data_IF_525983505478
#
_entry.id   IF_525983505478
#
_cell.length_a   1.000
_cell.length_b   1.000
_cell.length_c   1.000
_cell.angle_alpha   90.00
_cell.angle_beta   90.00
_cell.angle_gamma   90.00
#
_symmetry.space_group_name_H-M   'P 1'
#
loop_
_entity.id
_entity.type
_entity.pdbx_description
1 polymer ?
#
# COMPACT_ATOMS: atom_id res chain seq x y z
N UNK A 1 -7.79 -50.52 -0.62
CA UNK A 1 -8.24 -49.10 -0.41
C UNK A 1 -7.30 -48.56 0.06
N UNK A 2 -6.56 -47.09 -0.46
CA UNK A 2 -5.63 -46.56 0.31
C UNK A 2 -6.18 -45.30 1.55
N UNK A 3 -5.44 -45.27 2.56
CA UNK A 3 -6.09 -45.04 3.74
C UNK A 3 -5.11 -43.99 3.82
N UNK A 4 -6.38 -42.49 3.50
CA UNK A 4 -5.77 -40.80 3.52
C UNK A 4 -5.96 -40.37 5.18
N UNK A 5 -6.42 -41.01 5.42
CA UNK A 5 -6.57 -40.66 7.11
C UNK A 5 -4.95 -40.06 7.96
N UNK A 6 -3.92 -40.75 7.24
CA UNK A 6 -2.76 -40.11 7.60
C UNK A 6 -1.71 -39.68 6.77
N UNK A 7 -2.70 -38.64 5.62
CA UNK A 7 -2.15 -37.70 5.10
C UNK A 7 -2.28 -36.15 5.96
N UNK A 8 -1.26 -36.00 6.63
CA UNK A 8 -1.21 -35.26 7.84
C UNK A 8 -0.68 -33.66 6.55
N UNK A 9 -1.71 -32.99 6.36
CA UNK A 9 -1.42 -31.79 5.71
C UNK A 9 -0.74 -30.74 6.38
N UNK A 10 0.53 -30.08 5.96
CA UNK A 10 1.77 -29.99 7.06
C UNK A 10 0.68 -28.41 7.90
N UNK A 11 0.81 -28.18 9.01
CA UNK A 11 0.19 -26.94 9.40
C UNK A 11 1.06 -25.78 8.36
N UNK A 12 0.51 -24.72 7.99
CA UNK A 12 1.56 -23.77 7.46
C UNK A 12 2.34 -22.94 8.72
N UNK A 13 3.35 -22.64 8.13
CA UNK A 13 4.36 -22.17 9.54
C UNK A 13 3.68 -20.64 10.09
N UNK A 14 3.80 -20.16 10.74
CA UNK A 14 3.00 -19.26 11.04
C UNK A 14 4.16 -18.09 11.67
N UNK A 15 4.05 -17.00 11.64
CA UNK A 15 4.80 -15.83 11.41
C UNK A 15 5.71 -15.69 10.52
N UNK A 16 5.98 -16.38 8.99
CA UNK A 16 6.78 -16.35 8.27
C UNK A 16 6.75 -14.62 7.73
N UNK A 17 7.53 -13.79 7.37
CA UNK A 17 7.81 -12.33 6.96
C UNK A 17 6.97 -12.76 5.59
N UNK A 18 5.31 -11.65 5.76
CA UNK A 18 4.82 -11.87 4.48
C UNK A 18 5.36 -11.34 3.27
N UNK A 19 5.37 -11.89 2.22
CA UNK A 19 6.22 -11.19 0.74
C UNK A 19 5.50 -10.23 0.48
N UNK A 20 6.57 -8.79 0.53
CA UNK A 20 6.50 -7.61 0.03
C UNK A 20 6.15 -7.62 -1.20
N UNK A 21 4.58 -7.20 -2.28
CA UNK A 21 4.32 -7.70 -3.34
C UNK A 21 4.84 -6.05 -3.87
N UNK A 22 5.13 -6.11 -5.42
CA UNK A 22 5.88 -4.79 -5.97
C UNK A 22 5.10 -4.21 -6.23
N UNK A 23 3.35 -4.40 -6.22
CA UNK A 23 2.64 -3.28 -6.47
C UNK A 23 2.13 -2.93 -4.82
N UNK A 24 2.65 -3.23 -3.72
CA UNK A 24 2.05 -3.05 -2.48
C UNK A 24 2.18 -1.04 -2.54
N UNK A 25 0.69 -0.72 -2.35
CA UNK A 25 1.10 1.05 -1.96
C UNK A 25 1.88 1.89 -0.99
N UNK A 26 2.33 2.59 -1.55
CA UNK A 26 3.40 2.96 -0.52
C UNK A 26 5.08 2.52 -0.27
N UNK A 27 5.15 1.18 -1.13
CA UNK A 27 6.80 0.47 -1.18
C UNK A 27 7.23 1.19 -1.91
N UNK A 28 8.66 0.90 -2.06
CA UNK A 28 9.77 1.93 -2.76
C UNK A 28 9.51 1.75 -4.55
N UNK A 29 8.82 0.34 -4.74
CA UNK A 29 8.22 0.67 -6.22
C UNK A 29 7.02 1.04 -6.78
N UNK A 30 6.22 0.86 -5.61
CA UNK A 30 4.62 1.80 -5.71
C UNK A 30 4.88 2.86 -5.13
N UNK A 31 4.90 3.91 -5.01
CA UNK A 31 5.43 4.97 -3.81
C UNK A 31 3.83 5.44 -3.65
N UNK A 32 2.87 5.56 -4.76
CA UNK A 32 1.88 6.08 -4.48
C UNK A 32 0.57 5.05 -3.69
N UNK A 33 0.02 5.43 -2.88
CA UNK A 33 -1.17 5.02 -2.31
C UNK A 33 -0.80 4.14 -0.78
N UNK A 34 0.58 5.30 -0.36
CA UNK A 34 0.73 5.73 1.15
C UNK A 34 -0.58 6.39 1.44
N UNK A 35 -1.16 6.09 2.54
CA UNK A 35 -2.32 7.39 3.06
C UNK A 35 -1.34 8.24 4.01
N UNK A 36 -0.50 9.33 3.58
CA UNK A 36 -0.16 10.73 4.05
C UNK A 36 -1.14 11.16 5.27
N UNK A 37 -0.18 11.17 6.85
CA UNK A 37 -1.50 12.10 7.59
C UNK A 37 -2.02 13.38 6.54
N UNK A 38 -3.15 13.18 7.28
CA UNK A 38 -4.37 14.11 6.86
C UNK A 38 -3.76 15.54 6.51
N UNK A 39 -3.10 15.90 7.63
CA UNK A 39 -2.56 16.89 7.33
C UNK A 39 -1.88 16.91 6.18
N UNK A 40 -0.49 16.66 6.18
CA UNK A 40 0.24 17.05 4.71
C UNK A 40 -0.58 16.87 3.66
N UNK A 41 -1.90 16.07 3.74
CA UNK A 41 -2.88 15.98 2.16
C UNK A 41 -3.34 17.16 2.20
N UNK A 42 -3.49 17.87 3.44
CA UNK A 42 -4.55 19.32 3.14
C UNK A 42 -3.57 20.98 3.19
N UNK A 43 -2.49 20.21 3.42
CA UNK A 43 -1.03 21.08 3.06
C UNK A 43 -0.82 21.21 1.39
N UNK A 44 -0.99 20.05 0.82
CA UNK A 44 -0.45 19.86 -0.68
C UNK A 44 -1.95 20.28 -1.15
N UNK A 45 -3.12 20.08 -1.09
CA UNK A 45 -4.41 20.71 -1.81
C UNK A 45 -4.33 22.24 -1.56
N UNK A 46 -3.90 22.55 -0.84
CA UNK A 46 -4.08 24.10 -0.13
C UNK A 46 -2.53 25.08 -1.59
N UNK A 47 -1.89 24.35 -1.01
CA UNK A 47 -0.46 24.45 -1.81
C UNK A 47 -0.94 24.83 -3.58
N UNK A 48 -2.06 23.35 -4.18
CA UNK A 48 -1.93 23.20 -5.27
C UNK A 48 -3.30 24.33 -5.56
N UNK A 49 -4.52 24.50 -5.01
CA UNK A 49 -5.19 25.87 -5.16
C UNK A 49 -5.09 27.27 -5.01
N UNK A 50 -3.84 27.86 -4.09
CA UNK A 50 -3.10 28.51 -4.39
C UNK A 50 -2.45 29.01 -5.61
N UNK A 51 -1.46 27.93 -6.44
CA UNK A 51 -0.67 28.09 -7.60
C UNK A 51 -1.95 27.91 -8.92
N UNK A 52 -3.28 27.20 -8.49
CA UNK A 52 -4.27 27.24 -9.52
C UNK A 52 -4.77 28.73 -9.74
N UNK A 53 -4.14 30.11 -8.28
CA UNK A 53 -5.19 30.69 -8.70
C UNK A 53 -4.32 31.82 -9.24
N UNK A 54 -2.79 31.64 -8.90
CA UNK A 54 -1.66 32.58 -9.93
C UNK A 54 -1.68 31.84 -11.01
N UNK A 55 -1.70 31.01 -11.77
CA UNK A 55 -1.58 30.34 -13.00
C UNK A 55 -3.15 30.62 -13.58
N UNK A 56 -4.23 30.94 -13.32
CA UNK A 56 -5.00 31.64 -13.52
C UNK A 56 -5.62 33.25 -13.73
N UNK A 57 -4.29 33.80 -13.61
CA UNK A 57 -3.68 35.42 -13.39
C UNK A 57 -2.73 35.10 -14.88
N UNK A 58 -2.83 34.42 -16.45
CA UNK A 58 -2.17 34.97 -17.19
C UNK A 58 -3.21 34.83 -18.32
#
# INVERSE_FOLDING_TARGET
MADYSKQKSGKPQKNQPRHREHNQPGGPANPFGKKDDKAALLERMKANAQKGKDAGQE
#
